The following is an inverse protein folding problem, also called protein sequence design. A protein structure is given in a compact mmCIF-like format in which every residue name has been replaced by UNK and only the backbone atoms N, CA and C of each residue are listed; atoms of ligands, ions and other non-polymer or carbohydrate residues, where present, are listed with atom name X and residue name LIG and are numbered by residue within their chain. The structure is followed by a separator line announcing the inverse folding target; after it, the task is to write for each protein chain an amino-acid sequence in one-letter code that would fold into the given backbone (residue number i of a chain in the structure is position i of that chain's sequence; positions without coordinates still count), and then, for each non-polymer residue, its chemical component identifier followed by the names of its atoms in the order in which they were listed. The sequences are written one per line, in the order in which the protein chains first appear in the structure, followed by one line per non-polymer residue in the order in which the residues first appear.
data_IF_205098650928
#
_entry.id   IF_205098650928
#
_cell.length_a   1.000
_cell.length_b   1.000
_cell.length_c   1.000
_cell.angle_alpha   90.00
_cell.angle_beta   90.00
_cell.angle_gamma   90.00
#
_symmetry.space_group_name_H-M   'P 1'
#
loop_
_entity.id
_entity.type
_entity.pdbx_description
1 polymer ?
#
# COMPACT_ATOMS: atom_id res chain seq x y z
N UNK A 1 10.95 23.08 -25.09
CA UNK A 1 11.42 22.45 -23.89
C UNK A 1 9.60 22.27 -23.14
N UNK A 2 9.17 23.19 -23.07
CA UNK A 2 7.39 23.14 -22.48
C UNK A 2 6.35 22.55 -22.77
N UNK A 3 6.40 22.69 -24.17
CA UNK A 3 5.79 21.81 -25.27
C UNK A 3 6.03 19.98 -24.87
N UNK A 4 6.96 19.62 -24.45
CA UNK A 4 7.05 17.86 -24.40
C UNK A 4 6.99 17.69 -22.98
N UNK A 5 6.77 18.72 -21.80
CA UNK A 5 6.37 18.63 -20.64
C UNK A 5 4.55 18.54 -20.64
N UNK A 6 4.11 19.17 -21.40
CA UNK A 6 2.59 19.34 -20.94
C UNK A 6 1.82 17.94 -21.74
N UNK A 7 2.63 18.04 -22.50
CA UNK A 7 2.54 16.58 -23.68
C UNK A 7 2.50 15.21 -22.36
N UNK A 8 3.18 15.06 -21.69
CA UNK A 8 3.16 14.21 -20.77
C UNK A 8 2.44 13.96 -19.34
N UNK A 9 1.99 15.08 -19.07
CA UNK A 9 1.36 15.33 -17.79
C UNK A 9 -0.39 15.51 -18.49
N UNK A 10 -0.62 15.30 -19.83
CA UNK A 10 -1.97 14.93 -20.51
C UNK A 10 -2.01 13.57 -20.67
N UNK A 11 -0.72 12.53 -20.85
CA UNK A 11 -0.97 11.57 -20.79
C UNK A 11 -1.22 10.92 -19.61
N UNK A 12 -0.62 11.06 -18.26
CA UNK A 12 -0.66 11.09 -17.52
C UNK A 12 -2.04 11.26 -16.75
N UNK A 13 -3.00 11.89 -16.98
CA UNK A 13 -3.96 12.05 -16.57
C UNK A 13 -5.36 11.02 -17.21
N UNK A 14 -4.91 10.82 -18.68
CA UNK A 14 -5.77 10.44 -19.53
C UNK A 14 -5.62 8.53 -19.15
N UNK A 15 -4.41 8.16 -18.57
CA UNK A 15 -3.96 6.82 -18.52
C UNK A 15 -4.66 6.65 -17.13
N UNK A 16 -4.97 7.59 -16.34
CA UNK A 16 -4.99 7.49 -14.85
C UNK A 16 -6.84 7.22 -15.13
N UNK A 17 -7.26 8.22 -16.02
CA UNK A 17 -8.90 7.97 -16.37
C UNK A 17 -9.09 7.06 -16.92
N UNK A 18 -8.68 6.16 -17.82
CA UNK A 18 -8.64 4.88 -19.05
C UNK A 18 -8.42 3.19 -18.15
N UNK A 19 -7.75 3.72 -16.97
CA UNK A 19 -7.24 2.19 -15.97
C UNK A 19 -8.37 1.89 -14.91
N UNK A 20 -8.53 3.32 -14.24
CA UNK A 20 -9.76 3.32 -13.48
C UNK A 20 -11.61 3.00 -13.29
N UNK A 21 -11.61 3.06 -14.63
CA UNK A 21 -13.03 2.75 -15.53
C UNK A 21 -13.11 1.24 -15.08
N UNK A 22 -12.11 0.59 -14.62
CA UNK A 22 -12.71 -1.53 -15.10
C UNK A 22 -12.09 -2.24 -13.35
N UNK A 23 -12.41 -1.25 -12.49
CA UNK A 23 -12.51 -1.82 -11.22
C UNK A 23 -12.92 -0.93 -10.16
N UNK A 24 -14.71 -1.34 -10.07
CA UNK A 24 -15.59 -0.45 -9.03
C UNK A 24 -14.82 -0.10 -7.66
N UNK A 25 -13.95 0.89 -7.61
CA UNK A 25 -12.84 1.00 -6.45
C UNK A 25 -13.89 2.00 -6.11
N UNK A 26 -14.66 2.16 -5.11
CA UNK A 26 -15.21 3.87 -5.17
C UNK A 26 -14.28 4.27 -3.63
N UNK A 27 -13.26 5.25 -4.73
CA UNK A 27 -12.04 6.21 -4.43
C UNK A 27 -12.34 7.43 -3.11
N UNK A 28 -13.89 7.90 -3.34
CA UNK A 28 -14.42 8.94 -2.64
C UNK A 28 -14.09 9.03 -1.19
N UNK A 29 -14.09 7.37 -0.77
CA UNK A 29 -13.81 7.14 1.15
C UNK A 29 -12.47 7.24 1.81
N UNK A 30 -11.45 7.15 0.88
CA UNK A 30 -10.73 6.87 1.34
C UNK A 30 -9.28 8.53 1.25
N UNK A 31 -10.39 9.15 0.23
CA UNK A 31 -9.37 10.70 0.31
C UNK A 31 -10.27 11.14 0.85
N UNK A 32 -11.06 11.13 1.58
CA UNK A 32 -12.42 11.67 2.27
C UNK A 32 -12.20 11.51 3.72
N UNK A 33 -11.38 10.53 4.19
CA UNK A 33 -10.89 10.23 5.43
C UNK A 33 -9.71 11.15 5.83
N UNK A 34 -8.62 10.86 5.15
CA UNK A 34 -7.49 11.47 5.32
C UNK A 34 -7.47 13.05 4.74
N UNK A 35 -8.59 13.59 4.26
CA UNK A 35 -8.72 15.19 4.06
C UNK A 35 -9.77 15.33 5.35
N UNK A 36 -10.33 14.75 6.09
CA UNK A 36 -10.80 15.22 7.43
C UNK A 36 -10.14 15.33 8.50
N UNK A 37 -9.39 14.46 8.70
CA UNK A 37 -8.27 14.66 9.78
C UNK A 37 -7.37 15.84 9.64
N UNK A 38 -6.78 15.61 8.27
CA UNK A 38 -6.59 16.98 7.93
C UNK A 38 -6.85 18.54 8.00
N UNK A 39 -8.02 18.41 7.95
CA UNK A 39 -8.99 19.84 8.01
C UNK A 39 -9.37 19.74 9.75
N UNK A 40 -9.28 18.82 10.10
CA UNK A 40 -9.52 19.01 11.69
C UNK A 40 -8.12 19.35 12.31
N UNK A 41 -6.82 19.04 11.62
CA UNK A 41 -5.52 19.22 12.30
C UNK A 41 -5.18 20.96 11.89
N UNK A 42 -5.44 21.57 11.03
CA UNK A 42 -5.84 22.70 10.44
C UNK A 42 -6.65 23.60 11.52
N UNK A 43 -7.42 23.32 11.20
CA UNK A 43 -8.75 23.78 12.34
C UNK A 43 -8.41 24.56 13.56
N UNK A 44 -7.50 23.04 14.27
CA UNK A 44 -6.67 22.90 15.41
C UNK A 44 -5.68 24.09 15.46
N UNK A 45 -4.61 24.06 14.47
CA UNK A 45 -3.42 24.17 14.68
C UNK A 45 -3.73 26.08 14.13
N UNK A 46 -4.75 26.66 13.48
CA UNK A 46 -5.04 27.56 13.52
C UNK A 46 -5.43 28.14 14.49
N UNK A 47 -6.14 27.47 15.32
CA UNK A 47 -7.22 27.85 16.71
C UNK A 47 -5.79 28.13 17.49
N UNK A 48 -4.48 27.31 17.67
CA UNK A 48 -3.66 27.41 18.17
C UNK A 48 -2.86 28.56 17.86
N UNK A 49 -2.32 29.11 16.82
CA UNK A 49 -1.79 30.11 16.45
C UNK A 49 -2.31 31.69 16.69
N UNK A 50 -3.51 31.73 16.56
CA UNK A 50 -4.68 33.08 16.68
C UNK A 50 -4.58 32.95 18.17
N UNK A 51 -4.44 31.65 18.48
CA UNK A 51 -4.69 31.82 20.41
C UNK A 51 -3.78 32.03 21.10
N UNK A 52 -2.30 32.01 20.32
CA UNK A 52 -1.50 31.80 21.15
C UNK A 52 -0.64 33.42 20.82
N UNK A 53 -0.78 33.95 19.36
CA UNK A 53 -0.60 35.48 19.52
C UNK A 53 -1.10 36.67 19.85
N UNK A 54 -2.70 35.90 19.73
CA UNK A 54 -3.97 37.34 20.26
C UNK A 54 -3.61 37.41 22.29
N UNK A 55 -3.38 35.95 22.46
CA UNK A 55 -3.30 36.04 23.72
C UNK A 55 -1.91 36.52 24.05
N UNK A 56 -0.99 36.10 23.79
CA UNK A 56 0.34 36.29 24.30
C UNK A 56 0.34 38.21 24.47
N UNK A 57 -0.54 39.12 23.47
CA UNK A 57 -0.57 40.25 22.88
C UNK A 57 -1.75 40.94 24.70
N UNK A 58 -2.15 40.31 24.35
CA UNK A 58 -3.32 40.64 25.59
C UNK A 58 -2.75 40.34 27.26
N UNK A 59 -1.70 39.05 27.01
CA UNK A 59 -1.13 38.93 28.78
C UNK A 59 0.21 39.78 28.76
N UNK A 60 0.91 40.44 27.64
CA UNK A 60 1.96 41.47 27.84
C UNK A 60 1.06 42.39 28.26
N UNK A 61 0.51 43.16 27.78
CA UNK A 61 -0.57 44.07 28.35
C UNK A 61 -0.51 44.29 29.67
N UNK A 62 -1.74 42.86 30.06
CA UNK A 62 -2.06 42.97 31.05
C UNK A 62 -0.68 42.94 32.32
N UNK A 63 0.42 42.62 32.17
CA UNK A 63 1.61 42.31 33.09
C UNK A 63 2.57 43.30 32.64
N UNK A 64 2.50 44.00 32.28
CA UNK A 64 4.00 45.57 31.87
C UNK A 64 3.21 46.69 32.16
N UNK A 65 1.65 47.32 32.33
CA UNK A 65 1.27 48.26 32.51
C UNK A 65 2.05 49.10 31.24
N UNK A 66 3.01 48.55 30.38
CA UNK A 66 3.34 49.34 29.49
C UNK A 66 2.26 49.62 28.08
N UNK A 67 1.74 51.14 27.85
CA UNK A 67 0.82 51.35 26.62
C UNK A 67 1.77 51.19 25.52
N UNK A 68 2.72 50.18 24.57
CA UNK A 68 3.01 50.39 23.47
C UNK A 68 1.86 50.39 21.83
N UNK A 69 0.24 50.35 22.50
CA UNK A 69 -0.43 49.95 21.85
C UNK A 69 -1.80 50.94 22.14
N UNK A 70 -1.99 51.95 21.81
CA UNK A 70 -3.49 52.58 22.17
C UNK A 70 -4.87 52.26 21.98
N UNK A 71 -4.69 50.72 21.89
CA UNK A 71 -5.75 50.24 22.09
C UNK A 71 -7.22 50.01 22.76
N UNK A 72 -8.47 49.95 22.85
CA UNK A 72 -9.34 50.01 24.11
C UNK A 72 -9.05 48.17 24.26
N UNK A 73 -9.23 47.88 25.56
CA UNK A 73 -8.87 46.65 26.12
C UNK A 73 -10.31 45.65 25.34
N UNK A 74 -11.24 46.45 24.82
CA UNK A 74 -13.12 45.92 24.59
C UNK A 74 -12.40 45.42 23.43
N UNK A 75 -11.67 45.86 22.36
CA UNK A 75 -11.52 45.90 21.17
C UNK A 75 -10.76 44.66 20.46
N UNK A 76 -9.72 44.24 21.08
CA UNK A 76 -9.05 42.74 21.37
C UNK A 76 -9.44 41.66 22.33
N UNK A 77 -10.43 41.81 23.22
CA UNK A 77 -11.44 40.86 23.50
C UNK A 77 -12.11 40.39 22.56
N UNK A 78 -13.09 41.77 22.02
CA UNK A 78 -14.11 40.99 21.03
C UNK A 78 -13.50 40.57 20.36
N UNK A 79 -12.06 41.26 19.23
CA UNK A 79 -11.59 39.89 18.00
C UNK A 79 -11.09 38.62 18.39
N UNK A 80 -10.67 38.16 19.83
CA UNK A 80 -10.27 36.89 20.36
C UNK A 80 -12.45 36.28 20.32
N UNK A 81 -12.66 37.29 20.72
CA UNK A 81 -14.36 36.11 21.32
C UNK A 81 -14.41 35.56 19.59
N UNK A 82 -14.55 36.81 18.67
CA UNK A 82 -15.06 36.56 17.30
C UNK A 82 -14.48 35.49 16.72
N UNK A 83 -12.98 35.47 16.52
CA UNK A 83 -11.95 33.84 16.46
C UNK A 83 -12.09 32.70 16.86
N UNK A 84 -12.81 32.94 17.96
CA UNK A 84 -13.23 31.61 19.10
C UNK A 84 -14.74 30.90 18.50
N UNK A 85 -16.07 31.86 18.08
CA UNK A 85 -16.86 31.30 17.62
C UNK A 85 -17.17 31.32 16.51
N UNK A 86 -16.18 31.42 15.68
CA UNK A 86 -16.46 31.53 14.25
C UNK A 86 -15.59 30.28 14.30
N UNK A 87 -14.09 29.79 15.02
CA UNK A 87 -13.86 28.13 15.25
C UNK A 87 -14.80 26.88 15.44
N UNK A 88 -15.46 27.26 16.39
CA UNK A 88 -16.95 26.59 16.86
C UNK A 88 -18.19 26.46 15.92
N UNK A 89 -18.09 27.29 15.11
CA UNK A 89 -19.23 27.64 13.93
C UNK A 89 -18.55 26.49 12.80
N UNK A 90 -17.46 26.53 12.37
CA UNK A 90 -16.26 26.06 11.43
C UNK A 90 -16.53 24.52 11.98
N UNK A 91 -16.03 24.00 12.86
CA UNK A 91 -16.77 22.65 13.97
C UNK A 91 -17.76 22.31 13.06
N UNK A 92 -18.61 22.70 14.03
CA UNK A 92 -20.59 22.57 13.92
C UNK A 92 -20.85 22.53 12.39
N UNK A 93 -20.53 23.01 11.84
CA UNK A 93 -20.59 23.08 10.19
C UNK A 93 -19.64 21.83 9.52
N UNK A 94 -18.76 21.42 9.85
CA UNK A 94 -17.65 20.31 9.53
C UNK A 94 -18.60 18.92 9.42
N UNK A 95 -19.66 18.71 11.15
CA UNK A 95 -20.17 17.85 11.62
C UNK A 95 -21.10 17.66 10.80
N UNK A 96 -21.73 18.61 10.55
CA UNK A 96 -23.28 18.58 9.78
C UNK A 96 -23.48 18.20 8.71
N UNK A 97 -22.41 19.01 7.56
CA UNK A 97 -22.44 19.21 5.93
C UNK A 97 -20.89 18.71 5.57
N UNK A 98 -20.61 16.94 5.95
CA UNK A 98 -19.47 16.09 5.55
C UNK A 98 -19.31 16.24 3.69
N UNK A 99 -21.20 16.19 3.35
CA UNK A 99 -20.94 15.90 1.67
C UNK A 99 -20.65 16.85 0.93
N UNK A 100 -20.18 18.22 1.53
CA UNK A 100 -20.14 19.81 0.66
C UNK A 100 -18.64 19.99 1.20
N UNK A 101 -17.38 19.14 0.89
CA UNK A 101 -16.09 19.68 1.95
C UNK A 101 -15.32 21.08 0.92
N UNK A 102 -15.66 20.92 -0.53
CA UNK A 102 -14.58 22.00 -1.39
C UNK A 102 -15.77 23.34 -0.82
N UNK A 103 -16.79 23.38 -0.90
CA UNK A 103 -17.91 24.57 -0.65
C UNK A 103 -17.25 24.95 0.48
N UNK A 104 -16.99 24.31 1.88
CA UNK A 104 -16.40 24.55 2.53
C UNK A 104 -15.14 25.20 3.10
N UNK A 105 -14.64 24.63 2.59
CA UNK A 105 -12.83 25.41 2.42
C UNK A 105 -12.83 26.35 1.79
N UNK A 106 -13.66 26.53 0.85
CA UNK A 106 -14.10 27.99 0.08
C UNK A 106 -14.87 29.24 0.85
N UNK A 107 -15.58 28.44 1.22
CA UNK A 107 -15.98 29.62 2.45
C UNK A 107 -14.94 29.95 4.09
N UNK A 108 -14.41 28.95 4.15
CA UNK A 108 -13.59 29.22 5.40
C UNK A 108 -12.61 30.16 5.00
N UNK A 109 -11.82 29.78 3.61
CA UNK A 109 -10.47 30.80 3.30
C UNK A 109 -11.03 32.54 3.13
N UNK A 110 -12.32 32.64 2.82
CA UNK A 110 -12.55 33.87 2.42
C UNK A 110 -12.69 34.05 3.79
N UNK A 111 -13.23 33.61 5.17
CA UNK A 111 -13.87 33.94 6.25
C UNK A 111 -12.49 34.52 7.21
N UNK A 112 -11.70 33.76 6.77
CA UNK A 112 -10.01 33.72 7.28
C UNK A 112 -9.13 34.74 6.75
N UNK A 113 -9.61 35.16 5.54
CA UNK A 113 -8.61 36.55 4.71
C UNK A 113 -9.52 37.52 5.64
N UNK A 114 -10.82 37.62 5.70
CA UNK A 114 -11.50 38.71 6.02
C UNK A 114 -11.68 39.34 7.79
N UNK A 115 -11.16 37.94 8.67
CA UNK A 115 -10.88 38.23 9.78
C UNK A 115 -9.40 38.51 10.09
N UNK A 116 -8.40 37.79 9.32
CA UNK A 116 -6.84 38.51 8.99
C UNK A 116 -7.04 39.93 8.99
N UNK A 117 -7.92 40.68 7.85
CA UNK A 117 -7.96 42.05 7.39
C UNK A 117 -8.69 42.69 8.95
N UNK A 118 -9.40 42.29 9.20
CA UNK A 118 -9.85 42.64 11.00
C UNK A 118 -8.89 43.18 11.88
N UNK A 119 -8.38 41.91 12.02
CA UNK A 119 -6.78 41.76 12.87
C UNK A 119 -6.23 43.00 12.79
N UNK A 120 -5.99 43.23 11.51
CA UNK A 120 -4.79 44.22 10.89
C UNK A 120 -5.32 45.32 11.65
N UNK A 121 -6.18 45.89 10.96
CA UNK A 121 -7.10 46.94 11.16
C UNK A 121 -6.92 47.49 12.59
N UNK A 122 -8.16 46.44 13.40
CA UNK A 122 -8.25 46.72 15.15
C UNK A 122 -6.50 47.18 15.93
N UNK A 123 -5.70 46.21 15.29
CA UNK A 123 -4.43 46.17 15.76
C UNK A 123 -3.34 46.93 15.74
N UNK A 124 -3.73 48.32 14.96
CA UNK A 124 -2.87 49.47 14.53
C UNK A 124 -2.48 49.35 12.69
N UNK A 125 -3.25 48.70 12.25
CA UNK A 125 -3.01 48.61 10.43
C UNK A 125 -2.10 48.92 10.22
N UNK A 126 -1.20 49.88 9.85
CA UNK A 126 0.02 49.64 8.89
C UNK A 126 1.22 48.80 9.86
N UNK A 127 1.33 49.64 11.17
CA UNK A 127 1.82 49.17 11.82
C UNK A 127 1.64 47.61 13.03
N UNK A 128 0.26 46.91 12.16
CA UNK A 128 0.39 45.66 13.17
C UNK A 128 1.21 44.59 12.62
N UNK A 129 1.67 44.13 13.60
CA UNK A 129 2.18 43.20 13.65
C UNK A 129 1.50 41.81 13.18
N UNK A 130 0.17 41.77 13.32
CA UNK A 130 -0.55 40.38 12.47
C UNK A 130 -0.74 40.35 11.03
N UNK A 131 0.31 41.22 10.14
CA UNK A 131 0.29 41.11 8.86
C UNK A 131 0.63 39.44 8.52
N UNK A 132 1.36 38.89 8.98
CA UNK A 132 1.75 37.71 9.10
C UNK A 132 0.15 36.54 9.03
N UNK A 133 -1.12 36.61 9.57
CA UNK A 133 -1.94 35.70 9.63
C UNK A 133 -2.08 35.43 8.32
N UNK A 134 -2.09 36.54 7.11
CA UNK A 134 -2.71 36.16 5.66
C UNK A 134 -1.28 35.07 5.18
N UNK A 135 -0.32 34.82 5.40
CA UNK A 135 0.84 33.93 5.29
C UNK A 135 0.09 32.42 5.72
N UNK A 136 -0.66 32.12 6.87
CA UNK A 136 -1.13 30.93 7.26
C UNK A 136 -2.34 30.99 6.45
N UNK A 137 -3.05 31.74 6.16
CA UNK A 137 -3.69 31.51 5.39
C UNK A 137 -3.82 31.05 3.80
N UNK A 138 -3.09 31.67 3.30
CA UNK A 138 -2.31 31.03 2.11
C UNK A 138 -1.77 29.57 1.77
N UNK A 139 -0.86 29.78 3.12
CA UNK A 139 0.00 28.50 2.97
C UNK A 139 -1.17 26.77 3.88
N UNK A 140 -2.05 27.54 4.09
CA UNK A 140 -3.44 26.42 4.71
C UNK A 140 -4.08 25.90 3.36
N UNK A 141 -4.21 27.45 2.29
CA UNK A 141 -4.98 27.23 1.24
C UNK A 141 -4.29 26.40 0.16
N UNK A 142 -2.78 26.49 0.05
CA UNK A 142 -1.39 25.25 -0.82
C UNK A 142 -1.45 24.32 -0.33
N UNK A 143 -2.14 23.97 0.90
CA UNK A 143 -1.81 22.20 1.33
C UNK A 143 -3.13 21.78 0.94
N UNK A 144 -4.63 22.40 1.11
CA UNK A 144 -5.55 21.60 1.04
C UNK A 144 -6.42 22.38 -0.12
N UNK A 145 -6.31 22.82 -0.79
CA UNK A 145 -7.26 23.40 -2.13
C UNK A 145 -5.91 23.15 -3.61
N UNK A 146 -6.90 23.48 -4.67
CA UNK A 146 -6.22 23.52 -6.13
C UNK A 146 -4.94 24.93 -6.06
N UNK A 147 -4.30 24.79 -7.24
CA UNK A 147 -3.26 25.38 -7.68
C UNK A 147 -4.03 26.88 -7.80
N UNK A 148 -5.36 26.60 -8.73
CA UNK A 148 -6.15 27.89 -9.02
C UNK A 148 -7.02 28.36 -8.25
N UNK A 149 -7.05 28.13 -7.05
CA UNK A 149 -7.94 28.73 -5.40
C UNK A 149 -6.35 29.19 -4.76
N UNK A 150 -5.41 28.73 -5.10
CA UNK A 150 -4.13 29.49 -4.36
C UNK A 150 -4.19 30.62 -4.63
N UNK A 151 -3.75 30.48 -6.23
CA UNK A 151 -3.48 31.90 -6.74
C UNK A 151 -4.47 32.79 -6.49
N UNK A 152 -6.01 32.99 -6.32
CA UNK A 152 -7.31 33.31 -6.01
C UNK A 152 -6.71 34.11 -4.27
N UNK A 153 -6.61 33.14 -3.73
CA UNK A 153 -6.34 33.16 -2.41
C UNK A 153 -4.91 34.42 -2.16
N UNK A 154 -4.03 34.31 -2.98
CA UNK A 154 -2.90 35.35 -2.90
C UNK A 154 -3.08 36.20 -3.47
N UNK A 155 -4.20 36.38 -4.43
CA UNK A 155 -4.11 38.17 -4.91
C UNK A 155 -5.35 38.35 -4.05
N UNK A 156 -6.39 37.93 -3.55
CA UNK A 156 -7.46 38.43 -2.65
C UNK A 156 -6.34 38.79 -1.46
N UNK A 157 -5.67 38.18 -0.91
CA UNK A 157 -4.92 38.57 0.41
C UNK A 157 -4.32 40.03 0.27
N UNK A 158 -3.10 39.68 -1.09
CA UNK A 158 -2.52 41.17 -1.80
C UNK A 158 -3.50 42.72 -1.83
N UNK A 159 -4.67 42.79 -2.15
CA UNK A 159 -5.79 43.17 -2.88
C UNK A 159 -6.64 43.67 -1.08
N UNK A 160 -6.50 42.92 0.03
CA UNK A 160 -7.33 42.99 1.10
C UNK A 160 -6.29 43.74 2.14
N UNK A 161 -4.85 43.30 2.27
CA UNK A 161 -4.28 44.20 3.25
C UNK A 161 -3.78 45.56 2.51
N UNK A 162 -3.43 45.44 0.90
CA UNK A 162 -3.04 46.76 -0.12
C UNK A 162 -4.30 47.55 0.51
N UNK A 163 -5.26 47.19 0.04
CA UNK A 163 -6.75 48.02 0.30
C UNK A 163 -7.11 48.54 1.51
N UNK A 164 -6.84 47.84 2.09
CA UNK A 164 -6.47 48.36 4.12
C UNK A 164 -5.52 49.05 4.03
N UNK A 165 -4.35 49.11 3.80
CA UNK A 165 -3.63 49.88 4.01
C UNK A 165 -3.98 51.78 3.29
N UNK A 166 -4.22 51.08 2.11
CA UNK A 166 -4.20 52.67 1.21
C UNK A 166 -5.48 53.41 1.83
N UNK A 167 -6.38 52.56 2.07
CA UNK A 167 -8.10 53.34 3.16
C UNK A 167 -7.29 53.87 4.50
N UNK A 168 -6.48 53.59 5.13
CA UNK A 168 -5.92 54.26 6.13
C UNK A 168 -5.02 55.43 5.94
N UNK A 169 -4.18 55.15 4.75
CA UNK A 169 -3.07 55.88 3.93
C UNK A 169 -3.83 57.22 3.68
N UNK A 170 -5.39 57.38 3.14
CA UNK A 170 -5.70 58.13 2.40
C UNK A 170 -6.75 58.91 3.12
N UNK A 171 -6.81 57.84 4.48
CA UNK A 171 -7.45 58.91 5.49
C UNK A 171 -9.41 58.68 5.54
N UNK A 172 -9.58 57.64 4.40
CA UNK A 172 -11.15 57.08 4.40
C UNK A 172 -11.38 56.37 5.56
N UNK A 173 -10.59 55.61 6.02
CA UNK A 173 -10.68 54.77 7.67
C UNK A 173 -9.57 55.18 9.00
N UNK A 174 -10.34 55.72 9.62
CA UNK A 174 -9.70 56.05 11.23
C UNK A 174 -9.03 55.25 11.83
N UNK A 175 -7.68 55.52 12.42
CA UNK A 175 -6.85 54.69 12.49
C UNK A 175 -7.13 54.29 13.78
N UNK A 176 -7.72 53.08 14.26
CA UNK A 176 -8.13 52.81 15.77
C UNK A 176 -6.45 52.88 16.65
N UNK A 177 -6.76 53.71 17.35
CA UNK A 177 -5.48 53.59 18.63
C UNK A 177 -4.67 54.97 18.10
N UNK A 178 -5.08 56.14 17.75
CA UNK A 178 -4.32 57.42 17.50
C UNK A 178 -3.86 57.75 16.11
N UNK A 179 -3.51 59.26 15.63
CA UNK A 179 -3.24 59.54 14.25
C UNK A 179 -1.64 59.30 14.41
N UNK A 180 -0.91 58.42 14.09
CA UNK A 180 0.12 58.12 13.80
C UNK A 180 -0.04 58.66 11.69
N UNK A 181 0.75 59.47 11.93
CA UNK A 181 1.02 60.13 10.62
C UNK A 181 2.11 59.53 10.14
N UNK A 182 2.35 57.98 9.60
CA UNK A 182 2.95 57.30 9.06
C UNK A 182 3.94 58.20 7.66
N UNK A 183 5.32 58.11 7.52
CA UNK A 183 5.91 58.91 6.63
C UNK A 183 5.46 57.87 4.99
N UNK A 184 5.10 58.44 3.96
CA UNK A 184 4.64 57.72 3.28
C UNK A 184 5.58 56.19 2.27
N UNK A 185 6.80 56.81 2.58
CA UNK A 185 8.45 55.99 2.56
C UNK A 185 7.81 54.70 3.75
N UNK A 186 7.73 54.59 4.71
CA UNK A 186 7.71 53.52 5.84
C UNK A 186 6.22 52.57 5.41
N UNK A 187 4.83 53.21 4.57
CA UNK A 187 3.81 52.91 4.45
C UNK A 187 4.36 52.14 2.94
N UNK A 188 4.79 52.13 2.36
CA UNK A 188 5.50 51.64 0.76
C UNK A 188 6.32 50.68 1.38
N UNK A 189 6.86 50.68 2.34
CA UNK A 189 8.22 49.51 2.36
C UNK A 189 7.55 48.63 3.08
N UNK A 190 6.66 48.84 4.47
CA UNK A 190 5.78 47.74 4.97
C UNK A 190 4.60 46.91 4.02
N UNK A 191 4.14 47.89 3.07
CA UNK A 191 3.34 47.44 2.02
C UNK A 191 4.00 46.45 0.94
N UNK A 192 5.13 46.75 0.57
CA UNK A 192 6.46 45.85 -0.41
C UNK A 192 6.66 44.84 0.69
N UNK A 193 7.18 44.63 1.52
CA UNK A 193 7.41 43.32 2.25
C UNK A 193 6.57 42.54 2.60
N UNK A 194 5.12 42.94 2.61
CA UNK A 194 4.19 41.98 3.34
C UNK A 194 3.65 41.49 2.18
N UNK A 195 3.66 42.03 0.74
CA UNK A 195 3.44 41.52 -0.71
C UNK A 195 4.45 40.50 -1.27
N UNK A 196 5.78 41.10 -0.87
CA UNK A 196 6.38 39.95 -1.41
C UNK A 196 7.05 38.74 -0.38
N UNK A 197 6.41 38.88 1.16
CA UNK A 197 6.30 37.57 1.65
C UNK A 197 5.14 36.75 1.54
N UNK A 198 3.79 37.29 1.16
CA UNK A 198 2.92 36.39 0.34
C UNK A 198 3.01 35.62 -0.58
N UNK A 199 3.80 36.39 -1.51
CA UNK A 199 3.90 36.07 -2.63
C UNK A 199 4.94 34.61 -2.21
N UNK A 200 5.69 34.79 -1.90
CA UNK A 200 7.16 33.80 -1.59
C UNK A 200 6.40 32.92 -0.41
N UNK A 201 5.46 32.83 0.44
CA UNK A 201 4.59 32.12 1.15
C UNK A 201 4.05 31.36 0.03
N UNK A 202 3.16 31.98 -1.01
CA UNK A 202 2.45 31.06 -1.55
C UNK A 202 3.44 30.26 -2.44
N UNK A 203 4.69 30.44 -3.22
CA UNK A 203 5.50 29.95 -3.47
C UNK A 203 5.96 28.76 -3.11
N UNK A 204 6.28 28.93 -2.09
CA UNK A 204 7.23 27.55 -1.27
C UNK A 204 5.87 26.94 -0.33
N UNK A 205 4.69 27.36 -0.43
CA UNK A 205 3.45 26.32 -0.05
C UNK A 205 2.70 25.72 -1.24
N UNK A 206 3.24 26.09 -1.88
CA UNK A 206 2.84 25.00 -3.52
C UNK A 206 4.13 24.27 -4.04
N UNK A 207 5.22 24.39 -4.03
CA UNK A 207 6.27 23.30 -3.41
C UNK A 207 5.96 22.03 -2.32
N UNK A 208 5.98 22.90 -1.46
CA UNK A 208 5.44 21.99 0.07
C UNK A 208 4.47 20.82 -0.57
N UNK A 209 3.13 21.66 -0.71
CA UNK A 209 2.13 20.96 -1.47
C UNK A 209 2.43 20.32 -2.73
N UNK A 210 2.91 20.30 -3.36
CA UNK A 210 3.26 19.04 -4.67
C UNK A 210 4.50 18.55 -4.14
N UNK A 211 5.77 18.43 -3.11
CA UNK A 211 6.39 17.59 -2.71
C UNK A 211 5.56 16.35 -1.85
N UNK A 212 5.18 17.23 -0.76
CA UNK A 212 4.27 16.07 -0.16
C UNK A 212 3.32 15.25 -0.55
N UNK A 213 2.13 15.50 -1.83
CA UNK A 213 1.57 14.46 -2.29
C UNK A 213 1.90 13.72 -3.23
N UNK A 214 3.41 14.08 -3.89
CA UNK A 214 4.09 12.86 -4.42
C UNK A 214 5.00 12.01 -3.66
N UNK A 215 5.20 12.46 -2.25
CA UNK A 215 5.73 11.51 -1.51
C UNK A 215 4.56 10.42 -0.89
N UNK A 216 3.45 11.51 -0.65
CA UNK A 216 2.21 10.09 -0.49
C UNK A 216 2.01 9.58 -1.21
N UNK A 217 2.06 9.39 -2.66
CA UNK A 217 1.38 9.04 -3.18
C UNK A 217 2.71 7.35 -3.78
N UNK A 218 4.16 8.12 -3.75
CA UNK A 218 5.18 7.28 -3.78
C UNK A 218 5.20 6.23 -2.56
N UNK A 219 4.37 6.66 -1.55
CA UNK A 219 4.25 5.75 -0.43
C UNK A 219 3.25 4.81 -0.49
N UNK A 220 2.16 5.37 -0.83
CA UNK A 220 0.82 4.64 -1.36
C UNK A 220 1.35 3.49 -2.57
N UNK A 221 2.12 3.53 -3.44
CA UNK A 221 2.53 2.60 -4.61
C UNK A 221 3.12 1.73 -4.33
N UNK A 222 4.99 2.00 -3.50
CA UNK A 222 5.02 1.21 -2.84
C UNK A 222 4.97 0.25 -1.82
N UNK A 223 3.49 0.69 -0.63
CA UNK A 223 2.71 -0.60 -0.32
C UNK A 223 1.79 -1.48 -1.10
N UNK A 224 1.95 -1.06 -2.28
CA UNK A 224 0.60 -1.59 -2.78
C UNK A 224 2.01 -2.89 -3.71
N UNK A 225 2.60 -2.50 -3.77
CA UNK A 225 3.73 -3.11 -4.64
C UNK A 225 4.50 -3.93 -3.69
N UNK A 226 4.33 -3.84 -2.88
CA UNK A 226 5.00 -4.69 -1.56
C UNK A 226 3.55 -5.92 -1.02
N UNK A 227 2.78 -5.51 -1.16
CA UNK A 227 1.41 -6.14 -0.98
C UNK A 227 1.10 -7.32 -1.83
N UNK A 228 1.15 -6.80 -3.48
CA UNK A 228 1.68 -7.78 -4.40
C UNK A 228 2.78 -8.59 -4.63
N UNK A 229 3.40 -8.18 -4.13
CA UNK A 229 4.80 -9.39 -4.14
C UNK A 229 4.31 -10.38 -3.30
N UNK A 230 3.96 -9.77 -2.02
CA UNK A 230 3.40 -10.59 -0.91
C UNK A 230 2.36 -11.88 -1.16
N UNK A 231 1.74 -11.27 -1.93
CA UNK A 231 0.71 -11.97 -2.63
C UNK A 231 1.29 -13.42 -3.95
N UNK A 232 2.36 -12.45 -4.53
CA UNK A 232 2.35 -13.37 -5.60
C UNK A 232 3.18 -14.81 -4.80
N UNK A 233 4.29 -14.34 -3.73
CA UNK A 233 4.93 -15.14 -3.17
C UNK A 233 4.31 -16.25 -2.70
N UNK A 234 2.62 -15.50 -1.90
CA UNK A 234 2.12 -16.65 -1.03
C UNK A 234 1.46 -17.83 -2.53
N UNK A 235 0.70 -17.06 -3.08
CA UNK A 235 0.76 -18.37 -4.21
C UNK A 235 1.30 -19.34 -5.54
N UNK A 236 2.63 -18.39 -5.39
CA UNK A 236 3.80 -19.44 -6.20
C UNK A 236 4.03 -20.67 -4.58
N UNK A 237 4.40 -20.36 -3.44
CA UNK A 237 4.34 -21.13 -2.50
C UNK A 237 3.07 -22.14 -2.59
N UNK A 238 1.94 -21.95 -2.58
CA UNK A 238 0.67 -22.40 -2.24
C UNK A 238 0.48 -23.57 -3.85
N UNK A 239 1.12 -23.20 -4.30
CA UNK A 239 0.61 -23.59 -6.22
C UNK A 239 2.05 -24.71 -6.01
N UNK A 240 2.98 -25.27 -5.58
CA UNK A 240 4.15 -25.78 -5.30
C UNK A 240 3.65 -26.99 -4.88
N UNK A 241 2.96 -28.42 -5.93
CA UNK A 241 2.71 -29.39 -5.48
C UNK A 241 3.69 -30.10 -4.25
N UNK A 242 5.13 -29.80 -4.06
CA UNK A 242 6.64 -30.31 -3.27
C UNK A 242 5.92 -29.64 -2.02
N UNK A 243 6.39 -30.48 -0.57
CA UNK A 243 6.70 -29.90 0.34
C UNK A 243 7.96 -29.23 0.34
N UNK A 244 7.60 -28.21 0.68
CA UNK A 244 9.27 -27.02 1.04
C UNK A 244 9.72 -27.44 2.89
N UNK A 245 10.63 -27.46 3.38
CA UNK A 245 10.66 -27.64 4.96
C UNK A 245 12.28 -26.45 4.92
N UNK A 246 11.89 -25.48 5.45
CA UNK A 246 13.64 -25.14 6.46
C UNK A 246 13.91 -25.67 7.49
N UNK A 247 14.74 -26.06 7.82
CA UNK A 247 15.34 -26.02 8.97
C UNK A 247 16.82 -25.71 9.39
N UNK A 248 16.87 -25.09 10.89
CA UNK A 248 17.87 -24.15 11.48
C UNK A 248 19.15 -25.67 10.99
N UNK A 249 20.77 -25.18 12.00
CA UNK A 249 21.66 -26.61 12.26
C UNK A 249 21.81 -27.12 13.01
N UNK A 250 20.49 -27.09 13.93
CA UNK A 250 19.88 -28.10 15.10
C UNK A 250 19.09 -28.77 14.96
N UNK A 251 18.50 -28.94 13.40
CA UNK A 251 17.31 -29.54 12.70
C UNK A 251 16.20 -29.22 13.36
N UNK A 252 15.46 -28.05 13.93
CA UNK A 252 14.41 -27.28 14.05
C UNK A 252 13.63 -27.01 13.02
N UNK A 253 12.28 -26.91 12.51
CA UNK A 253 11.80 -26.50 11.38
C UNK A 253 11.40 -25.15 11.62
N UNK A 254 11.89 -24.73 10.58
CA UNK A 254 11.71 -22.87 10.77
C UNK A 254 10.70 -22.66 9.80
N UNK A 255 10.48 -23.35 8.85
CA UNK A 255 9.65 -23.09 7.96
C UNK A 255 8.50 -24.39 7.30
N UNK A 256 7.31 -24.45 7.08
CA UNK A 256 6.26 -25.69 6.28
C UNK A 256 5.47 -25.25 5.59
N UNK A 257 5.42 -25.32 4.42
CA UNK A 257 4.47 -24.94 3.25
C UNK A 257 2.85 -25.67 3.70
N UNK A 258 1.93 -25.10 2.75
CA UNK A 258 1.20 -25.95 2.92
C UNK A 258 0.80 -27.21 2.55
N UNK A 259 2.12 -27.27 0.99
CA UNK A 259 1.97 -28.77 0.55
C UNK A 259 2.59 -30.13 2.00
N UNK A 260 3.73 -29.65 2.66
CA UNK A 260 4.22 -30.28 3.20
C UNK A 260 3.16 -30.62 4.42
N UNK A 261 2.19 -29.55 5.13
CA UNK A 261 0.90 -29.88 5.62
C UNK A 261 0.13 -30.83 5.41
N UNK A 262 -0.76 -30.78 3.67
CA UNK A 262 -1.33 -31.88 3.19
C UNK A 262 -0.93 -33.58 3.18
N UNK A 263 0.58 -33.46 3.03
CA UNK A 263 1.45 -34.59 2.61
C UNK A 263 1.89 -35.25 4.04
N UNK A 264 2.33 -34.51 4.56
CA UNK A 264 2.50 -34.91 6.29
C UNK A 264 1.31 -35.20 7.51
N UNK A 265 0.14 -34.41 7.40
CA UNK A 265 -0.88 -34.42 7.89
C UNK A 265 -0.80 -33.87 8.88
N UNK A 266 0.10 -32.92 8.94
CA UNK A 266 0.48 -31.84 10.28
C UNK A 266 -0.02 -30.48 9.98
N UNK A 267 -0.91 -29.65 10.74
CA UNK A 267 -0.81 -27.91 10.37
C UNK A 267 1.14 -27.76 10.98
N UNK A 268 0.99 -26.55 10.14
CA UNK A 268 2.78 -25.89 10.05
C UNK A 268 2.99 -24.91 11.52
N UNK A 269 1.55 -24.91 12.18
CA UNK A 269 2.49 -24.21 13.76
C UNK A 269 2.60 -25.34 14.49
N UNK A 270 2.45 -26.50 14.42
CA UNK A 270 3.11 -28.08 15.21
C UNK A 270 3.95 -28.39 14.59
N UNK A 271 3.91 -28.29 13.32
CA UNK A 271 5.45 -28.90 13.06
C UNK A 271 6.77 -27.96 12.96
N UNK A 272 6.40 -26.43 13.16
CA UNK A 272 7.75 -25.56 13.66
C UNK A 272 7.81 -25.54 14.50
N UNK A 273 7.13 -26.21 15.98
CA UNK A 273 7.27 -26.76 17.08
C UNK A 273 8.20 -28.22 17.37
N UNK A 274 8.21 -28.73 16.17
CA UNK A 274 8.63 -30.31 16.55
C UNK A 274 10.74 -30.33 15.41
N UNK A 275 10.90 -30.75 15.66
CA UNK A 275 12.33 -31.18 15.45
C UNK A 275 11.84 -32.19 13.84
N UNK A 276 13.12 -32.08 12.55
CA UNK A 276 12.72 -32.76 11.82
C UNK A 276 12.86 -34.43 12.08
N UNK A 277 13.53 -34.80 13.34
CA UNK A 277 13.77 -36.20 13.05
C UNK A 277 11.98 -36.44 14.18
N UNK A 278 11.65 -35.73 14.73
CA UNK A 278 9.99 -35.98 15.13
C UNK A 278 9.11 -36.17 13.69
N UNK A 279 9.16 -35.30 13.04
CA UNK A 279 8.27 -35.33 11.86
C UNK A 279 8.13 -36.79 11.14
N UNK A 280 10.09 -37.36 10.62
CA UNK A 280 10.25 -37.67 9.82
C UNK A 280 11.28 -38.92 10.65
N UNK A 281 10.87 -40.04 11.65
CA UNK A 281 11.47 -40.85 12.14
C UNK A 281 12.95 -41.27 11.63
N UNK A 282 12.53 -41.82 10.06
CA UNK A 282 13.16 -42.68 9.48
C UNK A 282 14.21 -41.55 8.50
N UNK A 283 14.69 -40.17 8.44
CA UNK A 283 15.05 -39.11 8.30
C UNK A 283 15.78 -38.74 8.94
N UNK A 284 17.18 -39.05 9.40
CA UNK A 284 18.29 -38.37 9.70
C UNK A 284 19.17 -37.56 8.86
N UNK A 285 19.25 -35.79 9.25
CA UNK A 285 19.58 -35.01 8.58
C UNK A 285 21.34 -35.31 8.99
N UNK A 286 21.97 -35.89 9.95
CA UNK A 286 23.14 -36.17 10.59
C UNK A 286 23.96 -36.79 9.55
N UNK A 287 23.18 -37.90 9.16
CA UNK A 287 23.88 -39.03 8.08
C UNK A 287 23.53 -38.88 6.89
N UNK A 288 23.25 -37.60 6.35
CA UNK A 288 23.11 -37.17 4.70
C UNK A 288 23.97 -36.21 4.51
N UNK A 289 25.27 -36.59 3.45
CA UNK A 289 26.24 -35.60 2.77
C UNK A 289 25.47 -34.70 2.29
N UNK A 290 25.18 -34.06 2.50
CA UNK A 290 24.70 -32.75 2.23
C UNK A 290 25.50 -31.97 0.92
N UNK A 291 25.02 -31.46 -0.43
CA UNK A 291 23.60 -31.68 -0.82
C UNK A 291 23.07 -33.17 -1.14
N UNK A 292 21.77 -33.56 -1.16
CA UNK A 292 21.27 -34.45 -1.69
C UNK A 292 20.66 -33.82 -3.19
N UNK A 293 20.75 -34.68 -4.32
CA UNK A 293 19.84 -34.27 -4.92
C UNK A 293 19.47 -35.11 -5.48
N UNK A 294 19.24 -36.40 -5.20
CA UNK A 294 17.51 -37.18 -5.20
C UNK A 294 17.73 -38.56 -3.84
N UNK A 295 16.41 -38.31 -3.44
CA UNK A 295 16.61 -39.18 -2.39
C UNK A 295 15.08 -40.03 -2.17
N UNK A 296 15.08 -41.47 -2.23
CA UNK A 296 14.05 -41.87 -2.04
C UNK A 296 13.54 -42.59 -0.44
N UNK A 297 12.58 -41.81 0.21
CA UNK A 297 12.24 -43.22 1.65
C UNK A 297 11.04 -43.04 1.49
N UNK A 298 10.87 -44.08 2.15
CA UNK A 298 9.09 -44.46 2.67
C UNK A 298 8.78 -44.00 4.37
N UNK A 299 7.49 -43.20 4.30
CA UNK A 299 7.25 -42.46 5.03
C UNK A 299 5.91 -43.02 5.59
N UNK A 300 5.58 -43.09 6.82
CA UNK A 300 4.42 -43.61 7.32
C UNK A 300 3.77 -42.46 7.97
N UNK A 301 2.67 -42.33 7.31
CA UNK A 301 1.83 -40.94 7.43
C UNK A 301 0.99 -41.04 9.29
N UNK A 302 0.70 -40.05 9.81
CA UNK A 302 -0.27 -40.15 10.85
C UNK A 302 -0.87 -40.42 11.04
N UNK A 303 -1.81 -41.40 9.88
CA UNK A 303 -3.01 -41.76 9.68
C UNK A 303 -2.65 -43.57 9.61
N UNK A 304 -1.67 -43.95 9.52
CA UNK A 304 -0.84 -45.22 9.23
C UNK A 304 -0.57 -45.57 7.99
N UNK A 305 -0.73 -44.51 7.03
CA UNK A 305 -0.52 -44.80 5.38
C UNK A 305 1.02 -44.76 5.12
N UNK A 306 1.72 -46.00 4.68
CA UNK A 306 2.43 -45.84 3.85
C UNK A 306 2.90 -45.33 2.71
N UNK A 307 3.80 -44.19 2.55
CA UNK A 307 3.97 -43.30 1.24
C UNK A 307 5.22 -43.14 0.92
N UNK A 308 5.49 -43.31 -0.73
CA UNK A 308 6.70 -42.81 -1.25
C UNK A 308 6.85 -41.52 -1.15
N UNK A 309 8.38 -40.75 -0.52
CA UNK A 309 8.23 -39.96 -0.70
C UNK A 309 10.15 -39.73 -1.20
N UNK A 310 9.61 -38.78 -2.47
CA UNK A 310 11.02 -38.44 -3.40
C UNK A 310 11.68 -37.07 -2.52
N UNK A 311 13.07 -36.96 -2.40
CA UNK A 311 13.55 -35.70 -1.37
C UNK A 311 14.63 -35.05 -2.37
N UNK A 312 14.43 -34.18 -1.71
CA UNK A 312 16.28 -32.98 -2.47
C UNK A 312 16.29 -32.57 -0.89
N UNK A 313 17.72 -32.29 -0.66
CA UNK A 313 18.09 -31.49 0.33
C UNK A 313 18.99 -30.55 -0.31
N UNK A 314 19.41 -29.35 0.16
CA UNK A 314 19.97 -28.49 -0.18
C UNK A 314 20.19 -27.33 0.53
N UNK A 315 21.61 -27.02 1.09
CA UNK A 315 22.00 -26.18 2.05
C UNK A 315 22.30 -24.57 1.22
N UNK A 316 21.14 -23.62 2.32
CA UNK A 316 21.06 -22.47 1.84
C UNK A 316 21.44 -21.23 2.75
N UNK A 317 22.08 -19.65 2.46
CA UNK A 317 22.22 -19.19 3.25
C UNK A 317 21.51 -17.90 3.85
N UNK A 318 21.35 -17.59 4.94
CA UNK A 318 20.39 -16.45 5.22
C UNK A 318 21.30 -14.98 4.93
N UNK A 319 20.74 -14.55 4.03
CA UNK A 319 21.49 -13.28 3.72
C UNK A 319 21.62 -12.92 4.41
N UNK A 320 20.54 -12.43 5.94
CA UNK A 320 20.81 -11.28 6.87
C UNK A 320 21.30 -12.00 8.29
N UNK A 321 21.60 -13.12 8.45
CA UNK A 321 21.98 -13.74 9.31
C UNK A 321 23.36 -14.81 9.28
N UNK A 322 23.60 -15.07 7.93
CA UNK A 322 24.47 -15.61 7.50
C UNK A 322 24.90 -17.09 8.24
N UNK A 323 23.80 -17.66 8.80
CA UNK A 323 23.62 -18.72 9.38
C UNK A 323 23.22 -19.85 7.56
N UNK A 324 24.17 -20.97 7.90
CA UNK A 324 23.07 -22.24 7.37
C UNK A 324 22.06 -23.09 7.76
N UNK A 325 21.13 -22.31 6.33
CA UNK A 325 20.17 -22.99 6.82
C UNK A 325 19.89 -24.81 5.55
N UNK A 326 19.04 -25.57 5.95
CA UNK A 326 18.81 -26.80 5.14
C UNK A 326 17.41 -26.74 4.47
N UNK A 327 17.30 -26.10 3.02
CA UNK A 327 16.01 -26.71 2.77
C UNK A 327 15.90 -27.63 1.69
N UNK A 328 14.60 -28.54 2.49
CA UNK A 328 14.58 -29.41 1.84
C UNK A 328 12.84 -29.64 1.14
N UNK A 329 13.10 -30.00 -0.02
CA UNK A 329 11.75 -30.04 -0.87
C UNK A 329 11.09 -31.66 -1.37
N UNK A 330 9.87 -31.97 -0.49
CA UNK A 330 9.68 -33.40 -0.99
C UNK A 330 8.44 -33.50 -1.77
N UNK A 331 8.27 -34.90 -2.45
CA UNK A 331 7.03 -34.91 -2.88
C UNK A 331 6.48 -36.56 -2.80
N UNK A 332 5.08 -37.08 -2.84
CA UNK A 332 4.52 -37.55 -2.69
C UNK A 332 4.45 -38.52 -4.17
N UNK A 333 5.53 -39.55 -4.18
CA UNK A 333 5.48 -40.48 -5.62
C UNK A 333 4.53 -41.48 -5.79
N UNK A 334 3.79 -41.76 -4.47
CA UNK A 334 3.27 -43.47 -4.58
C UNK A 334 2.11 -43.35 -5.44
N UNK A 335 1.21 -42.79 -5.83
CA UNK A 335 0.29 -42.66 -7.24
C UNK A 335 1.23 -42.96 -8.45
N UNK A 336 2.26 -42.16 -8.59
CA UNK A 336 3.30 -42.25 -9.93
C UNK A 336 3.80 -43.36 -10.18
N UNK A 337 4.48 -44.01 -8.99
CA UNK A 337 5.13 -45.31 -8.97
C UNK A 337 4.24 -46.65 -9.03
N UNK A 338 2.87 -46.48 -8.88
CA UNK A 338 1.99 -47.30 -8.50
C UNK A 338 1.44 -47.38 -10.40
N UNK A 339 1.31 -46.14 -10.90
CA UNK A 339 1.04 -46.12 -11.84
C UNK A 339 2.07 -46.87 -13.17
N UNK A 340 3.54 -46.55 -12.71
CA UNK A 340 4.36 -47.14 -13.74
C UNK A 340 4.42 -48.77 -13.74
N UNK A 341 4.58 -49.36 -12.12
CA UNK A 341 4.18 -50.26 -11.54
C UNK A 341 3.01 -51.05 -12.73
N UNK A 342 2.20 -50.60 -12.68
CA UNK A 342 1.24 -50.95 -13.50
C UNK A 342 1.17 -51.03 -15.23
N UNK A 343 1.60 -49.69 -15.33
CA UNK A 343 2.33 -49.86 -17.05
C UNK A 343 3.36 -50.70 -17.35
N UNK A 344 4.63 -50.91 -16.63
CA UNK A 344 5.17 -51.89 -16.80
C UNK A 344 4.27 -53.82 -16.69
N UNK A 345 3.72 -53.94 -15.70
CA UNK A 345 2.59 -54.80 -15.62
C UNK A 345 1.62 -55.22 -17.21
N UNK A 346 1.43 -53.99 -17.12
CA UNK A 346 0.41 -54.28 -18.89
C UNK A 346 1.74 -54.35 -19.94
N UNK A 347 2.54 -53.57 -20.15
CA UNK A 347 3.34 -54.72 -21.15
C UNK A 347 4.28 -55.50 -20.86
N UNK A 348 4.48 -56.20 -19.77
CA UNK A 348 4.90 -57.42 -19.66
C UNK A 348 3.63 -58.52 -20.54
N UNK A 349 1.89 -58.32 -19.74
CA UNK A 349 1.16 -58.75 -20.10
C UNK A 349 0.64 -59.05 -21.48
N UNK A 350 0.67 -57.86 -22.32
CA UNK A 350 1.01 -57.87 -23.68
C UNK A 350 2.00 -58.72 -24.36
N UNK A 351 3.06 -58.49 -23.96
CA UNK A 351 4.09 -58.86 -25.05
C UNK A 351 4.33 -61.26 -24.56
N UNK A 352 3.88 -61.22 -23.64
CA UNK A 352 3.39 -62.83 -22.74
C UNK A 352 1.99 -63.36 -23.91
N UNK A 353 1.35 -61.86 -24.45
CA UNK A 353 -0.06 -62.37 -25.08
C UNK A 353 0.38 -62.79 -26.50
N UNK A 354 1.63 -61.65 -26.80
CA UNK A 354 1.55 -62.04 -28.19
C UNK A 354 2.43 -63.15 -28.54
N UNK A 355 3.41 -63.75 -27.91
CA UNK A 355 4.29 -64.94 -27.73
C UNK A 355 2.87 -65.90 -27.61
N UNK A 356 2.27 -65.69 -26.79
CA UNK A 356 1.22 -67.26 -26.40
C UNK A 356 0.39 -67.21 -28.06
N UNK A 357 0.10 -65.93 -28.38
CA UNK A 357 -0.40 -66.32 -30.16
C UNK A 357 0.20 -66.50 -31.15
N UNK A 358 1.58 -66.76 -30.95
CA UNK A 358 2.59 -67.08 -32.23
C UNK A 358 2.73 -68.77 -31.77
N UNK A 359 2.73 -69.06 -30.81
CA UNK A 359 2.89 -70.49 -29.83
C UNK A 359 1.49 -70.98 -30.50
N UNK A 360 0.59 -70.76 -30.30
CA UNK A 360 -0.59 -71.20 -30.70
C UNK A 360 -1.00 -71.41 -32.00
N UNK A 361 -0.55 -70.21 -32.84
CA UNK A 361 -0.13 -70.23 -34.63
C UNK A 361 0.34 -71.48 -35.20
N UNK A 362 1.90 -71.51 -33.58
CA UNK A 362 3.41 -72.49 -34.83
C UNK A 362 2.72 -74.13 -33.88
N UNK A 363 1.53 -74.30 -33.09
CA UNK A 363 0.93 -75.13 -32.30
C UNK A 363 0.14 -75.89 -32.86
N UNK A 364 -1.14 -74.75 -33.62
CA UNK A 364 -1.97 -75.05 -34.74
C UNK A 364 -2.07 -75.96 -36.16
N UNK A 365 -0.45 -75.45 -36.55
CA UNK A 365 -0.34 -76.09 -37.81
C UNK A 365 0.16 -77.51 -37.98
N UNK A 366 1.11 -78.12 -36.72
CA UNK A 366 1.54 -79.64 -36.87
C UNK A 366 0.11 -80.52 -36.79
N UNK A 367 -0.62 -80.12 -35.80
CA UNK A 367 -1.87 -80.74 -35.03
C UNK A 367 -2.72 -80.34 -36.42
N UNK A 368 -2.83 -79.48 -37.02
CA UNK A 368 -3.61 -79.53 -38.42
C UNK A 368 -3.17 -80.52 -39.91
N UNK A 369 -1.60 -80.67 -39.69
CA UNK A 369 -0.94 -81.74 -40.17
C UNK A 369 -0.92 -83.10 -39.90
N UNK A 370 -1.23 -83.38 -38.26
CA UNK A 370 -1.53 -84.76 -37.82
C UNK A 370 -3.15 -85.40 -38.28
N UNK A 371 -4.07 -84.04 -37.89
CA UNK A 371 -5.28 -84.49 -38.24
C UNK A 371 -5.43 -84.92 -39.79
N UNK A 372 -5.04 -83.88 -40.33
CA UNK A 372 -5.27 -85.02 -41.90
C UNK A 372 -4.02 -85.63 -42.40
N UNK A 373 -3.63 -86.33 -41.37
CA UNK A 373 -2.33 -87.53 -41.61
C UNK A 373 -3.59 -89.04 -41.53
N UNK A 374 -4.04 -88.17 -40.04
CA UNK A 374 -4.94 -89.40 -39.56
C UNK A 374 -6.48 -89.77 -40.08
N UNK A 375 -6.67 -88.70 -40.80
CA UNK A 375 -7.79 -89.10 -41.51
C UNK A 375 -7.73 -89.58 -43.06
N UNK A 376 -6.54 -89.43 -43.84
CA UNK A 376 -6.14 -89.95 -44.56
C UNK A 376 -5.79 -91.96 -44.38
N UNK A 377 -5.41 -91.81 -43.25
CA UNK A 377 -4.74 -93.52 -42.63
C UNK A 377 -6.43 -94.24 -42.63
N UNK A 378 -7.82 -93.34 -42.07
CA UNK A 378 -9.24 -93.52 -41.81
C UNK A 378 -9.64 -93.93 -42.81
N UNK A 379 -9.71 -93.17 -43.92
CA UNK A 379 -10.13 -93.16 -45.40
C UNK A 379 -9.53 -94.55 -46.10
N UNK A 380 -8.35 -94.99 -45.95
CA UNK A 380 -7.31 -96.07 -46.56
C UNK A 380 -8.01 -97.58 -45.34
N UNK A 381 -8.62 -97.46 -44.15
CA UNK A 381 -9.13 -97.94 -43.26
C UNK A 381 -10.97 -98.82 -44.30
N UNK A 382 -11.62 -97.75 -44.20
CA UNK A 382 -12.68 -97.80 -44.99
C UNK A 382 -12.79 -97.98 -46.53
N UNK A 383 -11.65 -98.09 -47.10
CA UNK A 383 -11.31 -98.62 -48.45
C UNK A 383 -11.02 -100.01 -48.41
N UNK A 384 -9.93 -100.95 -47.44
CA UNK A 384 -9.84 -102.21 -47.32
C UNK A 384 -11.13 -102.58 -46.58
N UNK A 385 -12.14 -102.40 -46.24
CA UNK A 385 -13.68 -102.68 -45.73
C UNK A 385 -15.10 -102.53 -46.63
N UNK A 386 -14.29 -102.64 -47.66
CA UNK A 386 -15.50 -102.78 -48.97
C UNK A 386 -14.88 -104.05 -49.51
#
# INVERSE_FOLDING_TARGET
MEAFLLSIDQRCEVFSGMVLVNKGFNFDGAVASSSLGSLLWYLLGRAFIVTLFLGVTVAVRFSTAVQFFHLPDVQLVTLLFITFLQICFSLLWLLRWQKRLRLFIQFQLVWDLILSALTVYYTGGVESLFSFLFIFVILSCALMSSRAELYVTIVAAVVLYGGLVGLLHYGYLSPVGGTVTLSATDTIYRLFLNIVAFLLAGLLGSILSVRLRRSECLLQRNRDDYAELENLNRMILKSIPSGLIVVDPSGKICSFNSAASAICMIDAENACQKTLAEVFPNFNLNELLLPVDRGEFFFVDWQGLTRIIGYNATMITDSATDDPKTLITFQDLTATKKLEENYQLGERLAAVGKLAAGLAHEIRNPLASLSGSVQLLSEDENFNSA
#
